data_IF_812726396857
#
_entry.id   IF_812726396857
#
_cell.length_a   1.000
_cell.length_b   1.000
_cell.length_c   1.000
_cell.angle_alpha   90.00
_cell.angle_beta   90.00
_cell.angle_gamma   90.00
#
_symmetry.space_group_name_H-M   'P 1'
#
loop_
_entity.id
_entity.type
_entity.pdbx_description
1 polymer ?
#
# COMPACT_ATOMS: atom_id res chain seq x y z
N UNK A 1 6.32 4.50 20.31
CA UNK A 1 5.94 5.44 19.55
C UNK A 1 4.52 5.58 18.76
N UNK A 2 3.62 6.57 18.75
CA UNK A 2 2.37 6.26 17.65
C UNK A 2 2.71 5.99 16.41
N UNK A 3 2.37 5.47 15.93
CA UNK A 3 2.32 5.04 14.03
C UNK A 3 1.11 5.06 13.86
N UNK A 4 -0.04 5.89 14.14
CA UNK A 4 -1.64 5.91 13.95
C UNK A 4 -1.80 7.39 13.19
N UNK A 5 -1.97 7.44 12.33
CA UNK A 5 -2.79 8.94 11.82
C UNK A 5 -4.20 9.06 12.36
N UNK A 6 -3.84 10.47 12.33
CA UNK A 6 -5.32 10.90 13.51
C UNK A 6 -6.70 11.09 12.60
N UNK A 7 -6.40 11.34 11.51
CA UNK A 7 -7.75 11.19 10.50
C UNK A 7 -8.04 9.96 9.68
N UNK A 8 -7.50 9.21 10.30
CA UNK A 8 -7.92 7.72 9.72
C UNK A 8 -9.15 7.60 9.31
N UNK A 9 -9.91 7.53 8.59
CA UNK A 9 -11.83 7.40 8.54
C UNK A 9 -12.25 6.26 9.28
N UNK A 10 -13.32 6.35 9.68
CA UNK A 10 -14.36 5.14 10.65
C UNK A 10 -14.51 4.32 9.59
N UNK A 11 -14.77 4.08 8.89
CA UNK A 11 -15.71 3.28 8.02
C UNK A 11 -14.76 2.45 6.62
N UNK A 12 -14.09 1.89 6.91
CA UNK A 12 -13.28 0.62 5.96
C UNK A 12 -14.13 0.89 4.42
N UNK A 13 -13.99 1.29 2.97
CA UNK A 13 -14.21 0.72 2.25
C UNK A 13 -14.04 -0.98 2.10
N UNK A 14 -12.90 -1.29 2.71
CA UNK A 14 -12.82 -2.43 2.30
C UNK A 14 -12.07 -2.94 4.11
N UNK A 15 -12.06 -4.22 4.87
CA UNK A 15 -11.62 -4.86 5.70
C UNK A 15 -11.20 -6.25 4.75
N UNK A 16 -9.79 -7.17 5.84
CA UNK A 16 -9.36 -7.69 5.87
C UNK A 16 -8.46 -8.60 6.91
N UNK A 17 -9.62 -9.76 7.45
CA UNK A 17 -8.95 -10.01 8.50
C UNK A 17 -8.07 -12.08 8.30
N UNK A 18 -7.13 -11.99 9.16
CA UNK A 18 -6.74 -13.49 8.78
C UNK A 18 -5.77 -13.74 9.90
N UNK A 19 -5.42 -14.92 10.22
CA UNK A 19 -4.16 -15.70 10.82
C UNK A 19 -2.52 -15.31 10.24
N UNK A 20 -1.79 -14.63 11.17
CA UNK A 20 -0.68 -13.97 10.93
C UNK A 20 0.49 -14.46 12.07
N UNK A 21 1.43 -15.06 11.34
CA UNK A 21 2.24 -15.69 13.16
C UNK A 21 3.46 -14.59 12.71
N UNK A 22 3.42 -14.07 11.92
CA UNK A 22 5.23 -13.25 12.38
C UNK A 22 4.33 -11.79 13.17
N UNK A 23 5.26 -10.65 13.27
CA UNK A 23 5.25 -9.59 14.10
C UNK A 23 5.19 -8.51 13.16
N UNK A 24 4.83 -7.12 13.58
CA UNK A 24 4.51 -5.77 12.92
C UNK A 24 5.84 -5.76 12.32
N UNK A 25 7.05 -5.60 13.04
CA UNK A 25 8.72 -5.61 11.83
C UNK A 25 8.55 -6.45 10.88
N UNK A 26 8.09 -7.63 10.76
CA UNK A 26 7.82 -7.92 9.54
C UNK A 26 7.39 -7.99 8.54
N UNK A 27 5.39 -7.40 8.94
CA UNK A 27 4.39 -6.90 8.61
C UNK A 27 5.33 -5.19 7.65
N UNK A 28 6.33 -4.60 8.58
CA UNK A 28 6.91 -3.08 8.20
C UNK A 28 7.95 -3.71 7.08
N UNK A 29 8.61 -4.39 7.00
CA UNK A 29 9.91 -5.14 6.28
C UNK A 29 8.98 -5.46 4.74
N UNK A 30 8.01 -6.05 5.19
CA UNK A 30 7.41 -6.94 4.12
C UNK A 30 6.24 -5.58 3.17
N UNK A 31 5.79 -4.43 3.66
CA UNK A 31 5.07 -3.48 3.16
C UNK A 31 6.36 -2.80 2.69
N UNK A 32 7.17 -2.19 3.29
CA UNK A 32 8.71 -1.40 2.49
C UNK A 32 9.36 -2.36 1.77
N UNK A 33 8.46 -3.79 1.18
CA UNK A 33 9.08 -4.26 -0.26
C UNK A 33 8.47 -3.84 -1.27
N UNK A 34 7.04 -3.48 -0.85
CA UNK A 34 6.35 -3.27 -2.02
C UNK A 34 6.63 -2.11 -2.59
N UNK A 35 7.21 -0.91 -1.70
CA UNK A 35 7.64 -0.13 -2.52
C UNK A 35 8.85 0.11 -4.10
N UNK A 36 8.59 0.54 -5.22
CA UNK A 36 8.94 0.56 -6.46
C UNK A 36 8.91 -0.61 -7.04
N UNK A 37 7.53 -1.60 -6.63
CA UNK A 37 7.53 -2.52 -7.10
C UNK A 37 7.09 -2.48 -8.27
N UNK A 38 6.56 -2.60 -9.45
CA UNK A 38 5.29 -2.32 -10.30
C UNK A 38 4.57 -3.46 -11.37
N UNK A 39 3.61 -3.48 -12.12
CA UNK A 39 2.61 -4.73 -13.04
C UNK A 39 2.44 -3.28 -14.08
N UNK A 40 1.85 -4.34 -14.93
CA UNK A 40 0.64 -3.92 -16.00
C UNK A 40 -0.65 -3.90 -15.62
N UNK A 41 -1.79 -3.18 -15.86
CA UNK A 41 -3.04 -3.19 -15.48
C UNK A 41 -3.86 -2.65 -17.10
N UNK A 42 -5.23 -3.69 -17.10
CA UNK A 42 -5.92 -2.32 -18.25
C UNK A 42 -7.05 -1.90 -17.49
N UNK A 43 -7.18 -0.81 -17.86
CA UNK A 43 -7.76 0.65 -17.19
C UNK A 43 -8.55 1.86 -18.47
N UNK A 44 -9.57 2.13 -18.25
CA UNK A 44 -10.06 3.38 -19.27
C UNK A 44 -8.67 4.36 -19.42
N UNK A 45 -8.95 4.47 -20.61
CA UNK A 45 -7.57 5.85 -21.12
C UNK A 45 -7.72 6.96 -20.03
N UNK A 46 -6.37 7.93 -20.07
CA UNK A 46 -6.36 9.07 -19.35
C UNK A 46 -7.43 10.12 -19.75
N UNK A 47 -7.83 10.06 -20.89
CA UNK A 47 -9.27 10.67 -21.81
C UNK A 47 -10.39 10.31 -21.48
N UNK A 48 -10.71 9.18 -21.13
CA UNK A 48 -11.94 8.56 -20.67
C UNK A 48 -12.48 8.12 -22.19
N UNK A 49 -11.83 8.15 -23.12
CA UNK A 49 -12.36 7.91 -23.98
C UNK A 49 -12.72 6.18 -23.60
N UNK A 50 -13.52 5.43 -24.07
CA UNK A 50 -14.13 4.09 -23.82
C UNK A 50 -13.08 2.95 -24.15
N UNK A 51 -12.27 3.60 -25.01
CA UNK A 51 -10.66 2.07 -25.46
C UNK A 51 -10.30 1.74 -24.21
N UNK A 52 -10.11 0.80 -23.75
CA UNK A 52 -9.43 0.07 -22.72
C UNK A 52 -8.20 0.17 -22.87
N UNK A 53 -7.11 0.20 -22.08
CA UNK A 53 -5.61 0.92 -22.52
C UNK A 53 -4.92 -0.19 -21.32
N UNK A 54 -3.63 -0.89 -21.84
CA UNK A 54 -2.97 -1.35 -20.56
C UNK A 54 -1.82 -0.11 -20.21
N UNK A 55 -2.43 -0.18 -19.21
CA UNK A 55 -0.70 0.63 -17.86
C UNK A 55 -0.25 -0.06 -17.39
N UNK A 56 1.01 1.04 -17.17
CA UNK A 56 2.15 0.25 -15.91
C UNK A 56 1.31 1.24 -14.35
N UNK A 57 1.50 0.30 -13.58
CA UNK A 57 1.30 0.26 -12.60
C UNK A 57 2.29 0.44 -11.09
N UNK A 58 2.68 1.79 -10.75
CA UNK A 58 3.88 1.44 -9.42
C UNK A 58 3.57 1.73 -8.28
N UNK A 59 3.79 1.04 -7.37
CA UNK A 59 3.57 1.70 -5.52
C UNK A 59 4.60 2.23 -5.37
N UNK A 60 4.26 3.37 -4.48
CA UNK A 60 5.15 3.73 -3.82
C UNK A 60 4.32 3.58 -1.90
N UNK A 61 5.52 3.29 -1.40
CA UNK A 61 4.98 3.15 0.42
C UNK A 61 5.65 4.03 1.70
N UNK A 62 4.38 4.94 1.89
CA UNK A 62 4.67 5.96 3.25
C UNK A 62 4.00 4.95 4.45
N UNK A 63 4.73 5.53 5.54
CA UNK A 63 4.33 4.91 7.20
C UNK A 63 4.00 6.29 7.97
N UNK A 64 3.49 5.98 8.62
CA UNK A 64 2.86 7.52 9.73
C UNK A 64 3.76 7.12 10.69
N UNK A 65 4.17 8.97 10.71
CA UNK A 65 5.36 9.00 11.58
C UNK A 65 4.48 10.57 12.52
N UNK A 66 4.52 10.17 14.13
CA UNK A 66 3.98 11.06 14.88
C UNK A 66 2.35 12.05 14.43
N UNK A 67 1.62 10.87 14.24
CA UNK A 67 0.08 11.01 13.97
C UNK A 67 -0.21 12.37 13.42
N UNK A 68 0.23 12.67 12.30
CA UNK A 68 -0.02 13.61 11.51
C UNK A 68 0.60 13.65 10.05
N UNK A 69 2.04 13.40 10.38
CA UNK A 69 2.48 13.31 9.15
C UNK A 69 2.44 11.34 8.61
N UNK A 70 3.15 11.42 7.01
CA UNK A 70 3.97 10.43 6.75
C UNK A 70 5.06 10.22 6.35
N UNK A 71 6.17 9.16 6.14
CA UNK A 71 7.41 9.23 5.85
C UNK A 71 7.31 8.28 4.78
N UNK A 72 8.30 8.59 3.80
CA UNK A 72 8.92 7.12 3.12
C UNK A 72 8.86 5.79 3.66
N UNK A 73 8.54 5.30 3.23
CA UNK A 73 9.01 3.94 3.70
C UNK A 73 9.46 2.66 2.41
N UNK A 74 10.92 3.01 2.74
CA UNK A 74 11.76 1.91 1.56
C UNK A 74 12.96 1.65 1.86
N UNK A 75 14.07 0.92 1.21
CA UNK A 75 15.06 0.29 1.66
C UNK A 75 15.72 1.17 2.78
N UNK A 76 15.65 2.41 2.07
CA UNK A 76 16.89 3.66 2.85
C UNK A 76 16.54 4.04 3.94
N UNK A 77 15.10 3.91 4.20
CA UNK A 77 14.64 4.54 5.41
C UNK A 77 13.78 3.14 6.67
N UNK A 78 14.24 2.17 5.84
CA UNK A 78 13.49 1.08 7.21
C UNK A 78 14.20 0.71 8.05
N UNK A 79 15.39 0.86 7.95
CA UNK A 79 16.18 0.30 9.31
C UNK A 79 15.74 1.83 10.87
N UNK A 80 16.07 2.76 10.58
CA UNK A 80 15.60 3.64 11.36
C UNK A 80 14.01 3.76 12.07
N UNK A 81 13.37 3.26 11.13
CA UNK A 81 11.83 2.81 11.25
C UNK A 81 11.40 1.84 12.18
N UNK A 82 12.09 0.26 11.82
CA UNK A 82 11.92 -0.88 12.54
C UNK A 82 11.96 -0.43 13.76
N UNK A 83 13.40 -0.18 14.17
CA UNK A 83 14.08 -0.16 15.63
C UNK A 83 13.22 0.23 16.97
N UNK A 84 11.79 1.17 16.18
CA UNK A 84 10.87 1.99 17.26
C UNK A 84 9.31 1.37 17.26
N UNK A 85 9.40 -0.06 16.41
CA UNK A 85 8.37 -0.81 16.37
C UNK A 85 8.06 -2.02 17.52
N UNK A 86 6.78 -1.69 17.75
CA UNK A 86 6.55 -3.41 18.45
C UNK A 86 6.18 -4.58 17.96
N UNK A 87 6.06 -5.72 18.60
CA UNK A 87 5.82 -6.53 17.88
C UNK A 87 4.62 -6.63 17.74
N UNK A 88 3.65 -6.25 18.33
CA UNK A 88 1.76 -6.10 17.97
C UNK A 88 1.15 -4.52 18.12
N UNK A 89 -0.10 -4.01 17.81
CA UNK A 89 -0.64 -3.25 17.68
C UNK A 89 -0.79 -2.58 16.76
N UNK A 90 -1.01 -1.28 16.43
CA UNK A 90 -1.75 -0.70 15.25
C UNK A 90 -0.72 0.25 14.31
N UNK A 91 -0.79 -0.06 12.92
CA UNK A 91 0.44 0.88 12.27
C UNK A 91 -0.15 1.34 10.80
N UNK A 92 -0.72 2.74 11.02
CA UNK A 92 -0.93 3.54 9.46
C UNK A 92 -0.10 3.22 8.58
N UNK A 93 -0.02 3.20 7.11
CA UNK A 93 0.41 3.33 5.91
C UNK A 93 -0.37 4.14 4.98
N UNK A 94 0.53 4.89 4.11
CA UNK A 94 -0.07 5.19 3.12
C UNK A 94 0.73 4.26 1.59
N UNK A 95 -0.16 4.20 0.71
CA UNK A 95 0.27 3.76 0.10
C UNK A 95 -0.61 4.35 -1.93
N UNK A 96 0.52 5.13 -2.23
CA UNK A 96 0.37 5.72 -3.71
C UNK A 96 0.85 4.64 -4.59
N UNK A 97 -0.10 4.71 -5.67
CA UNK A 97 -0.39 4.21 -6.94
C UNK A 97 0.33 5.54 -8.06
N UNK A 98 0.84 5.12 -8.98
CA UNK A 98 1.22 5.95 -9.70
C UNK A 98 1.15 5.21 -11.08
N UNK A 99 0.52 6.23 -12.06
CA UNK A 99 0.06 5.13 -13.52
C UNK A 99 0.41 6.38 -14.81
N UNK A 100 0.93 5.02 -15.53
CA UNK A 100 1.29 5.33 -16.55
C UNK A 100 1.20 4.72 -18.09
N UNK A 101 1.23 5.27 -19.22
CA UNK A 101 0.88 4.48 -20.16
C UNK A 101 2.36 5.23 -21.31
N UNK A 102 2.88 4.07 -22.23
CA UNK A 102 3.20 4.44 -23.58
C UNK A 102 2.42 5.21 -24.67
N UNK A 103 3.03 6.35 -25.47
CA UNK A 103 1.88 7.34 -26.68
C UNK A 103 3.02 6.44 -27.24
N UNK A 104 2.20 6.66 -28.60
CA UNK A 104 2.26 6.52 -30.10
C UNK A 104 3.73 6.69 -30.71
N UNK A 105 4.72 7.23 -29.78
CA UNK A 105 5.98 7.76 -29.69
C UNK A 105 6.75 6.79 -28.52
N UNK A 106 6.03 6.22 -28.01
CA UNK A 106 7.20 5.45 -26.88
C UNK A 106 7.29 6.44 -25.59
N UNK A 107 6.91 7.46 -25.35
CA UNK A 107 7.26 8.67 -24.37
C UNK A 107 6.09 7.61 -23.53
N UNK A 108 6.87 8.14 -22.04
CA UNK A 108 5.80 7.81 -21.02
C UNK A 108 4.64 8.77 -20.66
N UNK A 109 3.62 8.54 -20.74
CA UNK A 109 2.59 9.59 -20.35
C UNK A 109 2.20 9.04 -18.87
N UNK A 110 2.82 9.77 -18.09
CA UNK A 110 1.68 9.54 -16.50
C UNK A 110 0.34 9.91 -16.41
N UNK A 111 -0.27 9.57 -15.78
CA UNK A 111 -1.52 10.07 -15.45
C UNK A 111 -2.20 10.11 -13.81
N UNK A 112 -3.17 10.33 -13.26
CA UNK A 112 -3.57 10.83 -12.22
C UNK A 112 -3.91 9.02 -11.52
N UNK A 113 -3.15 8.84 -10.41
CA UNK A 113 -3.31 7.95 -9.43
C UNK A 113 -3.97 7.53 -8.62
N UNK A 114 -4.31 6.51 -7.93
CA UNK A 114 -5.16 6.42 -6.56
C UNK A 114 -3.81 6.28 -5.33
N UNK A 115 -4.29 6.83 -3.89
CA UNK A 115 -3.62 6.70 -2.90
C UNK A 115 -4.77 6.22 -1.74
N UNK A 116 -4.19 5.46 -1.37
CA UNK A 116 -5.16 4.17 -0.28
C UNK A 116 -4.31 5.17 1.46
N UNK A 117 -4.92 4.69 2.53
CA UNK A 117 -4.67 4.59 3.79
C UNK A 117 -4.66 3.15 4.12
N UNK A 118 -4.31 2.37 4.89
CA UNK A 118 -4.02 1.43 5.32
C UNK A 118 -3.72 0.95 6.54
N UNK A 119 -4.82 0.97 7.35
CA UNK A 119 -4.47 0.54 8.90
C UNK A 119 -4.40 -0.44 9.26
N UNK A 120 -3.05 -1.12 9.70
CA UNK A 120 -2.87 -2.37 10.40
C UNK A 120 -3.15 -2.43 11.65
N UNK A 121 -4.10 -3.40 12.01
CA UNK A 121 -3.88 -3.62 13.51
C UNK A 121 -3.32 -5.32 13.97
N UNK A 122 -2.20 -5.80 14.61
CA UNK A 122 -1.91 -6.90 14.82
C UNK A 122 -2.23 -7.13 16.62
N UNK A 123 -3.07 -7.91 17.05
CA UNK A 123 -3.31 -8.71 18.22
C UNK A 123 -3.44 -10.25 18.18
N UNK A 124 -3.24 -10.65 19.09
CA UNK A 124 -3.50 -11.68 19.09
C UNK A 124 -3.37 -13.23 18.12
N UNK A 125 -2.32 -12.44 16.93
CA UNK A 125 -1.81 -13.11 15.82
C UNK A 125 -2.84 -13.19 15.15
N UNK A 126 -4.06 -12.15 14.97
CA UNK A 126 -5.10 -11.91 14.19
C UNK A 126 -4.39 -10.44 13.36
N UNK A 127 -3.87 -10.83 12.40
CA UNK A 127 -3.56 -8.99 11.54
C UNK A 127 -5.14 -8.70 10.95
N UNK A 128 -5.89 -7.15 11.05
CA UNK A 128 -6.72 -6.57 10.29
C UNK A 128 -6.20 -5.71 9.57
N UNK A 129 -6.43 -5.67 8.31
CA UNK A 129 -6.74 -4.67 7.76
C UNK A 129 -7.64 -4.09 7.06
N UNK A 130 -7.46 -2.32 7.42
CA UNK A 130 -8.27 -1.61 6.62
C UNK A 130 -7.93 -0.58 5.94
N UNK A 131 -8.67 -0.95 4.66
CA UNK A 131 -8.38 0.10 3.03
C UNK A 131 -9.25 1.02 3.20
N UNK A 132 -8.63 2.24 2.70
CA UNK A 132 -9.79 3.18 2.11
C UNK A 132 -8.88 3.88 1.43
N UNK A 133 -9.57 4.04 0.19
CA UNK A 133 -8.94 5.04 -0.92
C UNK A 133 -9.33 6.82 -0.45
N UNK A 134 -8.12 7.75 -0.58
CA UNK A 134 -8.28 9.24 -0.12
C UNK A 134 -7.85 9.94 -1.42
N UNK A 135 -7.57 9.63 -2.09
CA UNK A 135 -7.72 10.50 -3.85
C UNK A 135 -7.23 9.45 -4.42
N UNK A 136 -8.22 10.32 -6.29
CA UNK A 136 -7.63 8.87 -6.91
C UNK A 136 -8.97 9.03 -8.10
N UNK A 137 -9.51 7.90 -8.54
CA UNK A 137 -10.56 7.84 -9.68
C UNK A 137 -10.48 6.43 -9.38
N UNK A 138 -10.32 5.44 -8.75
CA UNK A 138 -10.40 4.15 -7.96
C UNK A 138 -10.56 2.72 -9.33
N UNK A 139 -8.92 3.17 -9.83
CA UNK A 139 -8.54 2.49 -11.00
C UNK A 139 -8.19 1.17 -10.71
N UNK A 140 -7.88 1.31 -9.34
CA UNK A 140 -7.32 -0.37 -8.61
C UNK A 140 -8.17 -0.15 -7.81
N UNK A 141 -9.00 -1.47 -7.13
CA UNK A 141 -9.75 -1.70 -5.82
C UNK A 141 -9.09 -1.93 -4.90
N UNK A 142 -10.01 -1.59 -3.26
CA UNK A 142 -8.80 -1.38 -2.17
C UNK A 142 -8.67 -2.90 -1.77
N UNK A 143 -9.22 -4.19 -2.36
CA UNK A 143 -9.21 -5.67 -2.14
C UNK A 143 -7.95 -6.05 -2.94
N UNK A 144 -7.52 -5.49 -4.13
CA UNK A 144 -6.65 -6.21 -4.74
C UNK A 144 -5.03 -5.05 -3.97
N UNK A 145 -5.31 -3.58 -3.56
CA UNK A 145 -4.31 -3.65 -2.39
C UNK A 145 -3.91 -4.30 -1.63
N UNK A 146 -5.31 -5.33 -0.46
CA UNK A 146 -5.26 -6.42 0.51
C UNK A 146 -4.46 -7.93 -0.16
N UNK A 147 -4.87 -7.87 -1.45
CA UNK A 147 -4.44 -8.98 -2.32
C UNK A 147 -2.51 -8.86 -2.28
N UNK A 148 -2.50 -7.95 -3.11
CA UNK A 148 -0.90 -7.69 -2.94
C UNK A 148 -0.19 -7.28 -1.89
N UNK A 149 -0.50 -6.97 -0.37
CA UNK A 149 0.14 -7.39 0.89
C UNK A 149 0.09 -8.69 0.96
N UNK A 150 -0.79 -9.33 1.02
CA UNK A 150 -0.89 -10.57 1.57
C UNK A 150 -0.10 -11.37 0.40
N UNK A 151 -0.26 -11.39 -0.64
CA UNK A 151 0.47 -12.05 -1.85
C UNK A 151 2.00 -11.84 -1.31
N UNK A 152 2.66 -10.22 -0.96
CA UNK A 152 4.05 -10.34 -0.23
C UNK A 152 4.22 -10.56 1.05
N UNK A 153 3.55 -10.71 2.12
CA UNK A 153 3.50 -11.69 2.89
C UNK A 153 3.50 -12.96 3.03
N UNK A 154 2.91 -13.78 2.09
CA UNK A 154 2.99 -14.98 1.42
C UNK A 154 4.21 -15.59 1.37
N UNK A 155 5.02 -14.62 0.04
CA UNK A 155 6.31 -14.73 -0.61
C UNK A 155 7.50 -14.98 0.55
N UNK A 156 7.00 -13.60 1.25
CA UNK A 156 8.44 -13.86 2.48
C UNK A 156 8.19 -14.45 3.30
N UNK A 157 7.15 -15.07 4.21
CA UNK A 157 7.25 -15.94 5.05
C UNK A 157 7.57 -17.00 4.59
N UNK A 158 7.28 -17.74 3.13
CA UNK A 158 7.85 -18.93 2.36
C UNK A 158 9.61 -19.01 2.26
N UNK A 159 10.16 -17.71 2.09
CA UNK A 159 11.35 -17.71 2.16
C UNK A 159 11.95 -17.74 3.34
N UNK A 160 11.51 -18.18 4.82
CA UNK A 160 12.26 -18.08 6.12
C UNK A 160 12.36 -19.27 6.52
#
# INVERSE_FOLDING_TARGET
>A
MRRTYHLFPQNPEFERKFRFEADLPFLVRTIAGLNGQFGTFITDGPDRKATPIQAKRSIEVEIADKSVDFVPLNKNTLDPVIKDITPEGTIDFKINLQYSVLDANYNRVAFKGDTYLVRTNLDNRVLTMNIHLIDGLARTAPERIADTIVEEIKRKAGNV
#
